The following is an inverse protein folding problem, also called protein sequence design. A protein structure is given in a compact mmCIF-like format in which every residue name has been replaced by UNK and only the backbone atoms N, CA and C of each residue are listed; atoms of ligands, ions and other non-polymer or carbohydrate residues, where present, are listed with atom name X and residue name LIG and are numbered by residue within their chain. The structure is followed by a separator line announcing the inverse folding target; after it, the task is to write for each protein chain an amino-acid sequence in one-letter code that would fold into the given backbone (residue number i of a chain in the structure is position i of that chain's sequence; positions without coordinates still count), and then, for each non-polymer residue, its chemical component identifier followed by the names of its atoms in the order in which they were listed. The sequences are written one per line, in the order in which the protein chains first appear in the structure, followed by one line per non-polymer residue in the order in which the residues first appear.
data_IF_495964498621
#
_entry.id   IF_495964498621
#
_cell.length_a   1.000
_cell.length_b   1.000
_cell.length_c   1.000
_cell.angle_alpha   90.00
_cell.angle_beta   90.00
_cell.angle_gamma   90.00
#
_symmetry.space_group_name_H-M   'P 1'
#
loop_
_entity.id
_entity.type
_entity.pdbx_description
1 polymer ?
#
# COMPACT_ATOMS: atom_id res chain seq x y z
N UNK A 1 -12.56 -7.43 -9.54
CA UNK A 1 -11.04 -6.84 -9.28
C UNK A 1 -10.24 -7.75 -9.86
N UNK A 2 -9.53 -7.33 -11.08
CA UNK A 2 -7.92 -7.57 -11.56
C UNK A 2 -7.85 -8.95 -11.17
N UNK A 3 -7.38 -10.39 -11.80
CA UNK A 3 -6.38 -11.27 -10.85
C UNK A 3 -5.23 -10.96 -10.48
N UNK A 4 -4.21 -10.20 -11.38
CA UNK A 4 -2.85 -9.15 -10.47
C UNK A 4 -3.42 -8.77 -8.86
N UNK A 5 -4.50 -7.82 -9.01
CA UNK A 5 -4.93 -7.38 -8.02
C UNK A 5 -5.48 -8.53 -6.92
N UNK A 6 -5.74 -9.27 -7.76
CA UNK A 6 -6.39 -10.59 -6.69
C UNK A 6 -5.45 -11.03 -5.79
N UNK A 7 -4.22 -11.91 -6.77
CA UNK A 7 -2.92 -12.29 -6.13
C UNK A 7 -2.40 -11.08 -4.80
N UNK A 8 -2.03 -9.96 -5.46
CA UNK A 8 -1.18 -9.08 -4.77
C UNK A 8 -1.82 -8.80 -3.35
N UNK A 9 -3.67 -8.81 -3.12
CA UNK A 9 -4.13 -8.80 -2.11
C UNK A 9 -3.69 -9.77 -1.19
N UNK A 10 -3.33 -11.17 -1.65
CA UNK A 10 -3.78 -12.22 -1.01
C UNK A 10 -2.20 -12.19 -0.63
N UNK A 11 -1.11 -11.40 -0.69
CA UNK A 11 0.16 -11.27 0.10
C UNK A 11 1.17 -12.18 -0.81
N UNK A 12 0.92 -13.10 -1.67
CA UNK A 12 1.31 -14.15 -2.78
C UNK A 12 2.45 -13.02 -3.14
N UNK A 13 2.90 -12.15 -3.66
CA UNK A 13 3.70 -11.54 -4.47
C UNK A 13 2.70 -10.23 -5.09
N UNK A 14 4.00 -9.11 -5.34
CA UNK A 14 3.58 -7.68 -5.37
C UNK A 14 2.29 -7.59 -7.12
N UNK A 15 1.99 -6.81 -7.52
CA UNK A 15 0.77 -6.47 -8.63
C UNK A 15 2.07 -6.94 -9.78
N UNK A 16 3.27 -6.67 -9.90
CA UNK A 16 4.16 -6.73 -10.73
C UNK A 16 4.81 -8.39 -11.24
N UNK A 17 4.83 -8.54 -9.71
CA UNK A 17 5.36 -10.20 -9.65
C UNK A 17 4.40 -11.26 -9.83
N UNK A 18 2.76 -10.77 -9.79
CA UNK A 18 1.37 -11.32 -10.09
C UNK A 18 1.73 -11.38 -11.56
N UNK A 19 1.68 -10.21 -12.24
CA UNK A 19 1.45 -10.32 -13.68
C UNK A 19 2.85 -10.97 -14.37
N UNK A 20 4.06 -11.59 -13.66
CA UNK A 20 4.72 -12.54 -14.02
C UNK A 20 4.35 -14.15 -13.81
N UNK A 21 4.08 -14.36 -12.71
CA UNK A 21 3.05 -15.39 -12.51
C UNK A 21 1.99 -15.56 -13.40
N UNK A 22 1.11 -14.95 -13.79
CA UNK A 22 0.17 -14.61 -14.78
C UNK A 22 0.40 -15.31 -15.97
N UNK A 23 1.46 -14.48 -16.85
CA UNK A 23 2.24 -14.59 -18.22
C UNK A 23 2.77 -16.32 -18.08
N UNK A 24 3.40 -16.32 -16.92
CA UNK A 24 4.11 -17.97 -16.94
C UNK A 24 3.25 -18.90 -16.76
N UNK A 25 1.80 -18.48 -17.04
CA UNK A 25 0.35 -20.03 -16.94
C UNK A 25 0.67 -20.12 -15.04
N UNK A 26 1.65 -20.19 -14.36
CA UNK A 26 1.26 -20.90 -13.19
C UNK A 26 0.24 -20.42 -12.12
N UNK A 27 -0.96 -19.33 -12.69
CA UNK A 27 -2.12 -18.82 -12.17
C UNK A 27 -2.94 -19.78 -12.75
N UNK A 28 -3.85 -20.74 -11.79
CA UNK A 28 -5.05 -21.57 -12.64
C UNK A 28 -6.23 -21.00 -11.88
N UNK A 29 -7.58 -21.49 -12.96
CA UNK A 29 -8.64 -20.76 -12.16
C UNK A 29 -9.64 -21.60 -12.76
N UNK A 30 -10.29 -22.07 -11.75
CA UNK A 30 -11.29 -23.47 -11.98
C UNK A 30 -10.27 -24.50 -12.67
N UNK A 31 -9.08 -25.10 -12.11
CA UNK A 31 -8.39 -26.21 -12.92
C UNK A 31 -8.18 -25.80 -14.23
N UNK A 32 -7.73 -24.21 -14.84
CA UNK A 32 -7.59 -24.14 -16.32
C UNK A 32 -6.65 -23.34 -15.86
N UNK A 33 -5.55 -23.26 -16.96
CA UNK A 33 -4.43 -22.06 -17.07
C UNK A 33 -5.10 -20.85 -17.16
N UNK A 34 -4.98 -19.53 -16.64
CA UNK A 34 -5.28 -18.45 -16.35
C UNK A 34 -4.25 -17.23 -17.16
N UNK A 35 -3.92 -16.81 -18.39
CA UNK A 35 -3.28 -16.01 -19.38
C UNK A 35 -3.87 -14.62 -19.39
N UNK A 36 -5.62 -14.35 -18.67
CA UNK A 36 -6.09 -13.43 -19.49
C UNK A 36 -5.39 -12.18 -18.29
N UNK A 37 -4.86 -11.30 -18.33
CA UNK A 37 -4.87 -10.19 -17.80
C UNK A 37 -5.88 -9.19 -17.49
N UNK A 38 -7.15 -9.40 -18.24
CA UNK A 38 -8.27 -8.97 -17.88
C UNK A 38 -9.63 -9.52 -17.28
N UNK A 39 -9.10 -10.97 -16.44
CA UNK A 39 -9.78 -11.86 -16.11
C UNK A 39 -10.07 -11.43 -14.68
N UNK A 40 -11.65 -11.29 -14.05
CA UNK A 40 -11.92 -10.46 -12.65
C UNK A 40 -12.13 -11.79 -11.76
N UNK A 41 -11.60 -12.60 -10.59
CA UNK A 41 -12.32 -13.68 -10.12
C UNK A 41 -12.93 -13.09 -9.35
N UNK A 42 -14.23 -14.03 -9.10
CA UNK A 42 -15.63 -14.13 -8.09
C UNK A 42 -15.13 -14.53 -6.74
N UNK A 43 -16.29 -14.61 -6.07
CA UNK A 43 -16.06 -15.10 -4.78
C UNK A 43 -16.34 -16.83 -5.17
N UNK A 44 -16.54 -17.67 -6.42
CA UNK A 44 -17.10 -18.75 -6.60
C UNK A 44 -15.72 -19.29 -7.33
N UNK A 45 -14.95 -18.79 -7.75
CA UNK A 45 -14.03 -19.24 -8.56
C UNK A 45 -12.44 -19.51 -7.63
N UNK A 46 -11.76 -20.95 -7.97
CA UNK A 46 -10.90 -20.75 -7.35
C UNK A 46 -9.78 -20.66 -7.84
N UNK A 47 -9.24 -19.77 -7.73
CA UNK A 47 -7.90 -19.39 -8.09
C UNK A 47 -6.90 -20.21 -7.26
N UNK A 48 -5.87 -20.74 -7.75
CA UNK A 48 -4.56 -21.35 -7.26
C UNK A 48 -3.39 -20.70 -7.99
N UNK A 49 -2.08 -20.36 -7.65
CA UNK A 49 -0.91 -20.72 -7.82
C UNK A 49 -0.19 -21.38 -7.45
N UNK A 50 0.84 -21.96 -8.48
CA UNK A 50 1.64 -23.34 -8.83
C UNK A 50 1.05 -24.67 -7.87
N UNK A 51 -0.14 -24.73 -8.16
CA UNK A 51 -1.52 -25.67 -7.42
C UNK A 51 -1.93 -25.06 -6.14
N UNK A 52 -1.60 -24.33 -5.65
CA UNK A 52 -1.94 -24.00 -3.92
C UNK A 52 -3.37 -23.32 -4.10
N UNK A 53 -4.29 -23.66 -3.49
CA UNK A 53 -5.26 -22.56 -3.36
C UNK A 53 -5.20 -21.09 -2.75
N UNK A 54 -5.80 -20.04 -3.47
CA UNK A 54 -5.25 -18.84 -3.17
C UNK A 54 -6.68 -18.25 -2.00
N UNK A 55 -6.71 -17.92 -0.86
CA UNK A 55 -7.67 -17.34 0.16
C UNK A 55 -7.64 -16.42 0.10
N UNK A 56 -8.76 -15.26 -0.02
CA UNK A 56 -9.06 -13.70 0.49
C UNK A 56 -8.44 -13.67 1.65
N UNK A 57 -7.78 -13.13 2.61
CA UNK A 57 -7.79 -12.56 3.74
C UNK A 57 -9.27 -11.21 4.07
N UNK A 58 -9.50 -11.41 5.21
CA UNK A 58 -9.97 -10.45 6.05
C UNK A 58 -9.46 -9.17 5.85
N UNK A 59 -9.87 -8.07 5.69
CA UNK A 59 -9.35 -6.95 5.87
C UNK A 59 -8.74 -6.11 7.12
N UNK A 60 -7.34 -6.14 6.95
CA UNK A 60 -6.66 -5.52 8.07
C UNK A 60 -6.15 -3.91 7.70
N UNK A 61 -6.34 -3.70 8.70
CA UNK A 61 -6.16 -1.63 9.11
C UNK A 61 -5.36 -1.70 10.70
N UNK A 62 -3.62 -0.87 10.50
CA UNK A 62 -3.38 -0.93 10.95
C UNK A 62 -2.86 0.79 11.07
N UNK A 63 -2.93 1.33 12.21
CA UNK A 63 -2.71 3.04 12.48
C UNK A 63 -1.10 2.44 13.20
N UNK A 64 0.15 3.19 12.73
CA UNK A 64 1.61 3.62 13.09
C UNK A 64 1.48 4.63 13.36
N UNK A 65 2.04 4.84 14.20
CA UNK A 65 2.72 6.26 14.94
C UNK A 65 4.13 6.51 14.62
N UNK A 66 4.65 6.11 13.39
CA UNK A 66 5.71 6.23 12.54
C UNK A 66 6.73 7.29 13.33
N UNK A 67 8.16 7.16 14.08
CA UNK A 67 9.10 7.43 15.00
C UNK A 67 9.88 8.34 13.08
N UNK A 68 11.01 9.03 13.76
CA UNK A 68 11.67 9.45 12.80
C UNK A 68 13.07 8.48 12.80
N UNK A 69 13.96 8.30 11.19
CA UNK A 69 14.43 7.44 11.21
C UNK A 69 14.48 6.47 10.51
N UNK A 70 12.56 6.21 10.61
CA UNK A 70 12.19 5.16 9.49
C UNK A 70 12.14 5.60 8.00
N UNK A 71 11.94 4.61 7.16
CA UNK A 71 11.56 4.61 5.68
C UNK A 71 10.54 3.79 5.37
N UNK A 72 9.57 4.53 4.46
CA UNK A 72 7.50 4.11 4.03
C UNK A 72 8.64 3.19 2.34
N UNK A 73 9.14 2.23 3.03
CA UNK A 73 9.19 1.04 1.86
C UNK A 73 9.23 0.29 2.12
N UNK A 74 9.10 -0.92 0.68
CA UNK A 74 9.02 -2.81 1.22
C UNK A 74 9.84 -3.09 1.07
N UNK A 75 11.30 -2.62 0.54
CA UNK A 75 12.80 -3.37 0.61
C UNK A 75 13.12 -2.46 -0.01
N UNK A 76 14.43 -1.71 0.15
CA UNK A 76 15.35 -1.14 -0.23
C UNK A 76 16.64 -1.86 0.05
N UNK A 77 17.30 -2.12 -0.85
CA UNK A 77 18.61 -3.10 -0.61
C UNK A 77 19.79 -2.06 0.74
N UNK A 78 19.62 -0.75 0.36
CA UNK A 78 20.55 0.04 1.20
C UNK A 78 20.02 0.95 2.58
N UNK A 79 18.66 0.48 2.70
CA UNK A 79 18.09 1.49 4.03
C UNK A 79 17.69 -0.56 5.27
N UNK A 80 17.52 -0.10 6.05
CA UNK A 80 18.31 -1.46 6.73
C UNK A 80 16.63 -0.90 7.94
N UNK A 81 16.64 0.47 8.12
CA UNK A 81 15.23 1.18 9.24
C UNK A 81 13.80 1.39 8.54
N UNK A 82 13.47 0.50 8.11
CA UNK A 82 11.73 0.51 6.97
C UNK A 82 11.23 0.38 8.19
N UNK A 83 9.78 1.13 8.25
CA UNK A 83 8.44 0.86 8.46
C UNK A 83 8.52 -0.47 9.08
N UNK A 84 8.69 -1.62 8.60
CA UNK A 84 8.18 -2.96 8.59
C UNK A 84 9.00 -3.59 10.25
N UNK A 85 9.91 -2.65 10.10
CA UNK A 85 10.80 -3.54 11.38
C UNK A 85 10.15 -3.07 13.14
N UNK A 86 9.40 -2.16 12.51
CA UNK A 86 8.69 -1.77 13.69
C UNK A 86 6.84 -2.57 14.12
N UNK A 87 6.75 -3.42 13.12
CA UNK A 87 6.10 -4.36 13.00
C UNK A 87 5.55 -6.00 13.05
N UNK A 88 5.14 -6.48 13.91
CA UNK A 88 4.93 -8.13 13.86
C UNK A 88 5.38 -8.83 12.51
N UNK A 89 6.01 -9.09 12.52
CA UNK A 89 6.19 -10.23 11.03
C UNK A 89 5.42 -10.40 10.08
N UNK A 90 4.24 -10.91 11.03
CA UNK A 90 2.97 -11.15 10.03
C UNK A 90 2.33 -10.34 9.34
N UNK A 91 2.43 -8.83 9.98
CA UNK A 91 2.10 -7.85 8.69
C UNK A 91 3.27 -6.93 7.86
N UNK A 92 4.20 -7.43 7.83
CA UNK A 92 4.97 -7.34 6.62
C UNK A 92 4.64 -7.09 5.26
N UNK A 93 3.32 -7.73 4.64
CA UNK A 93 2.97 -7.93 3.83
C UNK A 93 2.19 -6.50 3.08
N UNK A 94 1.46 -6.17 4.30
CA UNK A 94 0.70 -5.06 4.52
C UNK A 94 1.00 -3.31 3.37
N UNK A 95 -0.07 -3.02 3.13
CA UNK A 95 0.38 -1.32 2.01
C UNK A 95 0.53 -0.44 2.95
N UNK A 96 1.16 0.15 3.11
CA UNK A 96 1.39 1.53 3.51
C UNK A 96 0.44 2.82 2.85
N UNK A 97 -0.27 3.45 3.40
CA UNK A 97 -1.24 4.72 2.85
C UNK A 97 -0.15 5.70 2.78
N UNK A 98 -0.03 6.38 1.55
CA UNK A 98 0.84 7.80 1.57
C UNK A 98 2.27 7.29 1.85
N UNK A 99 3.01 8.23 2.35
CA UNK A 99 4.52 8.05 2.81
C UNK A 99 4.54 9.57 3.47
N UNK A 100 5.05 8.74 4.61
CA UNK A 100 6.00 9.84 5.73
C UNK A 100 7.48 10.02 5.18
N UNK A 101 8.06 11.67 5.38
CA UNK A 101 9.77 11.17 4.72
C UNK A 101 10.52 10.62 6.20
N UNK A 102 11.54 10.23 5.57
CA UNK A 102 12.37 9.40 7.14
C UNK A 102 11.88 10.18 7.83
N UNK A 103 12.60 11.74 8.54
CA UNK A 103 12.62 12.72 9.10
C UNK A 103 11.60 12.88 9.60
N UNK A 104 10.60 13.00 8.97
CA UNK A 104 9.26 12.85 9.73
C UNK A 104 8.52 11.90 11.06
N UNK A 105 7.55 12.52 11.47
CA UNK A 105 6.72 11.47 12.32
C UNK A 105 5.03 11.54 12.32
N UNK A 106 4.43 11.06 13.07
CA UNK A 106 3.03 10.49 12.98
C UNK A 106 2.52 10.03 12.16
N UNK A 107 1.60 9.42 12.21
CA UNK A 107 0.35 8.94 11.67
C UNK A 107 0.40 8.11 10.21
N UNK A 108 0.61 6.73 10.26
CA UNK A 108 0.73 6.14 8.73
C UNK A 108 -0.44 4.89 8.97
N UNK A 109 -0.78 4.71 8.13
CA UNK A 109 -2.13 3.55 7.84
C UNK A 109 -0.92 2.64 7.43
N UNK A 110 -1.80 1.33 7.33
CA UNK A 110 -1.26 0.03 6.50
C UNK A 110 -2.62 -0.71 6.49
N UNK A 111 -2.39 -1.60 5.35
CA UNK A 111 -3.78 -2.15 5.28
C UNK A 111 -3.60 -3.15 3.86
N UNK A 112 -4.00 -4.56 3.98
CA UNK A 112 -4.32 -5.24 2.48
C UNK A 112 -5.55 -4.89 1.32
N UNK A 113 -6.51 -3.93 2.39
CA UNK A 113 -7.70 -3.63 1.50
C UNK A 113 -7.54 -2.51 0.79
N UNK A 114 -7.08 -2.92 -0.95
CA UNK A 114 -6.27 -1.81 -1.79
C UNK A 114 -7.88 -1.03 -2.08
N UNK A 115 -9.17 -1.39 -2.03
CA UNK A 115 -9.75 -0.25 -2.23
C UNK A 115 -9.95 1.31 -1.46
N UNK A 116 -9.55 0.88 -0.39
CA UNK A 116 -9.42 1.66 1.54
C UNK A 116 -8.66 2.60 1.07
N UNK A 117 -7.06 1.89 0.54
CA UNK A 117 -5.93 2.71 0.28
C UNK A 117 -6.12 3.67 -0.71
N UNK A 118 -6.70 3.38 -2.20
CA UNK A 118 -6.98 3.86 -3.11
C UNK A 118 -7.77 4.79 -2.91
N UNK A 119 -8.93 5.03 -1.78
CA UNK A 119 -9.79 5.92 -1.83
C UNK A 119 -9.25 6.98 -0.42
N UNK A 120 -8.01 6.83 0.25
CA UNK A 120 -7.13 7.69 1.18
C UNK A 120 -6.05 7.92 0.55
N UNK A 121 -5.56 7.83 -0.74
CA UNK A 121 -4.14 8.05 -1.31
C UNK A 121 -4.45 8.79 -2.75
N UNK A 122 -5.80 8.79 -3.79
CA UNK A 122 -5.91 9.25 -4.74
C UNK A 122 -6.26 10.87 -4.63
N UNK A 123 -5.96 11.47 -5.10
CA UNK A 123 -6.34 13.06 -5.05
C UNK A 123 -7.74 13.55 -5.59
N UNK A 124 -8.08 12.97 -6.34
CA UNK A 124 -9.84 13.63 -6.42
C UNK A 124 -10.40 12.92 -5.26
N UNK A 125 -9.75 12.31 -4.45
CA UNK A 125 -11.26 12.17 -3.33
C UNK A 125 -11.04 13.21 -2.47
N UNK A 126 -9.65 13.84 -2.60
CA UNK A 126 -9.79 15.21 -1.87
C UNK A 126 -9.52 15.07 -0.10
N UNK A 127 -9.17 13.97 0.33
CA UNK A 127 -8.60 13.33 1.58
C UNK A 127 -7.62 14.52 2.41
N UNK A 128 -8.13 15.07 3.14
CA UNK A 128 -7.58 16.01 4.16
C UNK A 128 -6.15 14.95 5.01
N UNK A 129 -4.95 15.84 5.06
CA UNK A 129 -4.14 15.21 5.86
C UNK A 129 -3.47 17.01 6.12
N UNK A 130 -3.56 16.48 8.10
CA UNK A 130 -3.21 17.17 9.22
C UNK A 130 -2.00 17.37 9.61
N UNK A 131 -0.87 18.33 9.66
CA UNK A 131 0.33 18.48 10.22
C UNK A 131 0.61 19.11 11.27
N UNK A 132 1.06 18.97 12.21
CA UNK A 132 1.85 20.02 13.24
C UNK A 132 3.36 20.25 12.38
N UNK A 133 3.45 21.34 12.54
CA UNK A 133 4.96 21.98 11.58
C UNK A 133 5.42 22.98 12.65
N UNK A 134 6.84 22.28 13.08
CA UNK A 134 7.25 23.54 14.24
C UNK A 134 8.52 23.91 13.17
N UNK A 135 8.52 25.83 13.39
CA UNK A 135 9.59 26.56 12.48
C UNK A 135 10.39 26.89 13.02
N UNK A 136 11.40 27.59 12.41
CA UNK A 136 12.73 28.26 13.52
C UNK A 136 12.58 29.67 13.49
N UNK A 137 11.45 29.80 12.69
CA UNK A 137 10.84 31.34 12.74
C UNK A 137 9.31 31.76 12.90
N UNK A 138 9.06 32.30 13.41
CA UNK A 138 7.32 32.84 13.99
C UNK A 138 6.72 33.03 12.85
N UNK A 139 5.73 32.15 12.70
CA UNK A 139 4.92 32.21 11.62
C UNK A 139 3.58 33.54 11.91
N UNK A 140 3.97 33.91 10.19
CA UNK A 140 3.06 35.78 10.21
C UNK A 140 2.12 35.44 9.61
N UNK A 141 1.03 36.40 9.45
CA UNK A 141 0.15 35.77 9.24
C UNK A 141 -0.01 36.46 7.10
N UNK A 142 1.12 37.10 7.12
CA UNK A 142 1.43 37.21 5.71
C UNK A 142 2.15 36.07 4.75
N UNK A 143 2.90 35.07 5.86
CA UNK A 143 3.24 33.71 5.18
C UNK A 143 1.86 32.62 4.98
N UNK A 144 0.84 32.78 5.97
CA UNK A 144 0.18 32.14 6.11
C UNK A 144 -0.89 32.66 4.90
N UNK A 145 -1.17 33.61 4.58
CA UNK A 145 -1.89 34.03 3.27
C UNK A 145 -1.69 33.31 2.41
N UNK A 146 0.23 33.86 2.10
CA UNK A 146 0.62 33.36 0.92
C UNK A 146 0.90 31.99 0.49
N UNK A 147 0.96 31.34 1.89
CA UNK A 147 0.37 29.50 1.66
C UNK A 147 -0.66 29.34 1.12
N UNK A 148 -1.81 29.86 1.78
CA UNK A 148 -3.38 29.58 1.21
C UNK A 148 -3.89 29.52 -0.13
N UNK A 149 -2.95 31.03 -0.84
CA UNK A 149 -2.38 31.17 -2.45
C UNK A 149 -2.34 29.80 -3.15
N UNK A 150 -1.62 29.26 -2.43
CA UNK A 150 -0.34 28.68 -3.21
C UNK A 150 1.14 29.11 -3.21
N UNK A 151 2.16 28.59 -3.25
CA UNK A 151 3.57 29.25 -3.44
C UNK A 151 3.92 28.08 -5.13
N UNK A 152 4.89 28.68 -6.03
CA UNK A 152 4.96 28.37 -7.34
C UNK A 152 6.79 28.31 -7.26
#
# INVERSE_FOLDING_TARGET
MRLNRFLAATGVTSRRGADELIKSGRVTVNGKPCRDFHFQPTATDHVKVDGKLIHRHAPIYILLNKPAGFVCTRRDPHITDTIYHLLPPKFSSLSYIGRLDAKSEGLLLLTNDGEFAQRLTHPRFKVEKEYEVVLDRAATLDLAQKLLRGIV
#
